data_IF_338770833522
#
_entry.id   IF_338770833522
#
_cell.length_a   1.000
_cell.length_b   1.000
_cell.length_c   1.000
_cell.angle_alpha   90.00
_cell.angle_beta   90.00
_cell.angle_gamma   90.00
#
_symmetry.space_group_name_H-M   'P 1'
#
loop_
_entity.id
_entity.type
_entity.pdbx_description
1 polymer ?
#
# COMPACT_ATOMS: atom_id res chain seq x y z
N UNK A 1 -15.55 -27.44 62.87
CA UNK A 1 -15.45 -26.28 62.17
C UNK A 1 -14.46 -26.64 61.26
N UNK A 2 -14.45 -26.48 59.80
CA UNK A 2 -13.62 -26.58 59.09
C UNK A 2 -13.98 -25.25 57.94
N UNK A 3 -13.07 -23.96 58.01
CA UNK A 3 -13.18 -22.67 57.44
C UNK A 3 -12.53 -23.39 55.95
N UNK A 4 -13.39 -23.16 54.88
CA UNK A 4 -12.80 -23.22 53.29
C UNK A 4 -12.68 -22.18 52.95
N UNK A 5 -11.44 -21.68 52.68
CA UNK A 5 -10.79 -20.29 52.13
C UNK A 5 -11.17 -20.21 50.31
N UNK A 6 -12.09 -20.18 49.53
CA UNK A 6 -12.45 -19.81 48.10
C UNK A 6 -11.19 -18.81 48.00
N UNK A 7 -10.35 -19.13 47.52
CA UNK A 7 -8.87 -18.12 46.47
C UNK A 7 -9.87 -18.10 44.96
N UNK A 8 -10.32 -16.91 44.71
CA UNK A 8 -10.44 -15.90 43.43
C UNK A 8 -9.23 -16.10 42.68
N UNK A 9 -8.92 -16.58 42.01
CA UNK A 9 -8.14 -16.64 40.74
C UNK A 9 -8.16 -15.24 39.55
N UNK A 10 -8.43 -13.73 39.86
CA UNK A 10 -8.10 -12.66 38.82
C UNK A 10 -7.08 -13.13 37.75
N UNK A 11 -8.20 -13.79 36.46
CA UNK A 11 -7.35 -13.84 35.63
C UNK A 11 -7.27 -12.38 34.70
N UNK A 12 -6.63 -11.62 35.20
CA UNK A 12 -5.97 -10.12 34.43
C UNK A 12 -5.92 -10.61 32.66
N UNK A 13 -7.00 -10.07 32.08
CA UNK A 13 -6.23 -9.59 30.93
C UNK A 13 -5.72 -8.59 30.37
N UNK A 14 -4.16 -8.87 30.52
CA UNK A 14 -3.64 -7.73 29.89
C UNK A 14 -4.18 -6.59 28.80
N UNK A 15 -4.62 -5.64 28.55
CA UNK A 15 -4.62 -4.96 27.20
C UNK A 15 -3.54 -5.58 26.48
N UNK A 16 -3.97 -5.80 25.07
CA UNK A 16 -2.72 -5.85 23.85
C UNK A 16 -2.31 -4.98 23.42
N UNK A 17 -1.29 -3.79 23.66
CA UNK A 17 -1.23 -2.95 22.92
C UNK A 17 -0.77 -2.82 21.45
N UNK A 18 -1.76 -2.10 21.17
CA UNK A 18 -1.41 -2.16 19.43
C UNK A 18 -0.30 -1.41 19.47
N UNK A 19 0.93 -1.66 18.07
CA UNK A 19 1.99 -0.81 18.24
C UNK A 19 1.84 0.31 17.02
N UNK A 20 2.33 1.61 17.75
CA UNK A 20 2.36 2.46 16.95
C UNK A 20 2.87 2.28 15.86
N UNK A 21 2.50 3.24 15.19
CA UNK A 21 2.35 3.27 13.39
C UNK A 21 4.12 3.68 13.21
N UNK A 22 4.72 2.77 12.23
CA UNK A 22 5.93 3.38 12.18
C UNK A 22 6.10 4.04 10.93
N UNK A 23 7.31 5.13 10.96
CA UNK A 23 7.25 5.86 9.96
C UNK A 23 8.27 5.11 8.64
N UNK A 24 8.11 4.61 7.56
CA UNK A 24 8.99 4.20 6.41
C UNK A 24 9.60 4.86 5.60
N UNK A 25 9.44 6.47 6.14
CA UNK A 25 9.91 7.50 4.79
C UNK A 25 9.85 8.78 6.58
N UNK A 26 11.53 9.17 6.24
CA UNK A 26 11.90 10.04 7.41
C UNK A 26 12.04 11.44 6.50
N UNK A 27 11.03 11.74 5.27
CA UNK A 27 10.89 12.61 4.34
C UNK A 27 12.66 13.03 3.84
N UNK A 28 13.24 12.84 4.28
CA UNK A 28 14.39 13.27 3.79
C UNK A 28 15.72 12.30 2.59
N UNK A 29 15.64 10.89 3.10
CA UNK A 29 16.34 10.04 2.20
C UNK A 29 15.34 8.87 2.18
N UNK A 30 16.16 7.88 0.75
CA UNK A 30 15.27 6.59 0.29
C UNK A 30 15.64 5.68 1.36
N UNK A 31 16.35 5.85 2.42
CA UNK A 31 16.40 4.60 3.40
C UNK A 31 15.59 3.93 3.66
N UNK A 32 16.36 2.10 4.06
CA UNK A 32 15.18 1.18 3.87
C UNK A 32 14.09 0.75 2.56
N UNK A 33 14.91 1.45 1.71
CA UNK A 33 14.17 1.64 0.14
C UNK A 33 15.00 0.92 -0.68
N UNK A 34 14.79 0.15 -1.87
CA UNK A 34 15.41 0.11 -3.05
C UNK A 34 14.71 0.05 -4.54
N UNK A 35 15.50 0.74 -5.21
CA UNK A 35 14.58 0.89 -6.61
C UNK A 35 15.64 1.49 -7.41
N UNK A 36 15.81 1.85 -8.45
CA UNK A 36 16.04 2.82 -9.60
C UNK A 36 16.66 4.35 -9.14
N UNK A 37 17.66 4.37 -8.64
CA UNK A 37 18.29 6.20 -8.37
C UNK A 37 17.91 7.04 -9.44
N UNK A 38 17.80 6.61 -10.58
CA UNK A 38 17.49 7.48 -11.92
C UNK A 38 15.83 7.31 -12.05
N UNK A 39 15.28 7.13 -11.36
CA UNK A 39 14.02 7.33 -11.27
C UNK A 39 13.26 7.87 -10.31
N UNK A 40 13.74 7.44 -8.86
CA UNK A 40 13.14 7.84 -7.94
C UNK A 40 13.76 8.64 -7.32
N UNK A 41 13.51 9.85 -6.37
CA UNK A 41 14.17 10.99 -6.01
C UNK A 41 13.54 11.11 -4.81
N UNK A 42 14.27 12.05 -3.61
CA UNK A 42 13.44 13.09 -2.39
C UNK A 42 13.14 14.00 -2.98
N UNK A 43 12.22 15.00 -3.16
CA UNK A 43 11.54 16.75 -3.26
C UNK A 43 11.07 16.81 -2.63
N UNK A 44 11.13 17.95 -1.58
CA UNK A 44 10.15 18.50 -0.83
C UNK A 44 9.66 17.40 0.28
N UNK A 45 10.09 17.03 0.68
CA UNK A 45 10.01 15.71 1.88
C UNK A 45 8.80 14.82 1.01
N UNK A 46 8.48 14.81 0.07
CA UNK A 46 7.75 13.57 -0.82
C UNK A 46 8.95 12.60 -1.30
N UNK A 47 8.81 11.28 -1.64
CA UNK A 47 9.39 10.26 -2.60
C UNK A 47 8.70 10.64 -4.19
N UNK A 48 9.35 11.17 -4.85
CA UNK A 48 9.02 11.50 -6.20
C UNK A 48 9.12 10.16 -7.16
N UNK A 49 8.84 10.24 -8.23
CA UNK A 49 8.95 9.22 -9.25
C UNK A 49 8.32 10.05 -10.40
N UNK A 50 9.16 9.77 -12.31
CA UNK A 50 8.58 10.03 -13.58
C UNK A 50 8.90 11.74 -13.24
N UNK A 51 8.37 11.90 -14.08
CA UNK A 51 8.27 13.71 -14.43
C UNK A 51 6.87 14.48 -16.13
N UNK A 52 6.68 15.02 -15.95
CA UNK A 52 5.49 15.95 -16.59
C UNK A 52 6.55 16.27 -18.43
N UNK A 53 7.82 15.77 -18.19
CA UNK A 53 8.46 16.03 -19.95
C UNK A 53 8.81 14.87 -20.80
N UNK A 54 9.41 14.23 -19.72
CA UNK A 54 9.73 13.05 -20.30
C UNK A 54 8.96 12.08 -19.89
N UNK A 55 8.57 11.10 -20.91
CA UNK A 55 7.91 9.97 -20.55
C UNK A 55 8.66 8.63 -20.08
N UNK A 56 7.72 7.96 -18.76
CA UNK A 56 8.64 6.46 -18.04
C UNK A 56 8.57 5.60 -19.29
N UNK A 57 9.89 5.10 -18.96
CA UNK A 57 9.61 3.77 -19.94
C UNK A 57 9.10 2.64 -20.22
N UNK A 58 8.68 2.50 -18.78
CA UNK A 58 8.73 1.07 -18.04
C UNK A 58 7.85 1.22 -16.67
N UNK A 59 6.91 0.65 -16.22
CA UNK A 59 7.07 0.61 -14.38
C UNK A 59 8.43 0.04 -13.91
N UNK A 60 8.46 1.21 -12.83
CA UNK A 60 9.66 1.33 -11.76
C UNK A 60 8.86 1.22 -10.97
N UNK A 61 9.76 0.41 -9.78
CA UNK A 61 9.08 0.27 -8.17
C UNK A 61 10.25 0.56 -7.39
N UNK A 62 9.98 1.29 -6.25
CA UNK A 62 10.85 1.42 -5.00
C UNK A 62 10.35 1.10 -3.89
N UNK A 63 10.89 -0.47 -3.52
CA UNK A 63 10.76 -1.34 -2.59
C UNK A 63 11.15 -1.37 -1.57
N UNK A 64 10.50 -1.44 -0.05
CA UNK A 64 10.82 -1.54 1.02
C UNK A 64 11.95 -2.94 1.12
N UNK A 65 12.83 -2.72 2.22
CA UNK A 65 13.86 -3.97 2.53
C UNK A 65 13.47 -4.41 3.52
N UNK A 66 12.73 -4.20 3.92
CA UNK A 66 11.39 -5.18 5.19
C UNK A 66 10.20 -6.17 4.37
N UNK A 67 9.77 -7.09 4.63
CA UNK A 67 8.64 -8.22 4.33
C UNK A 67 7.51 -7.21 5.72
N UNK A 68 6.09 -7.53 5.54
CA UNK A 68 5.51 -7.13 6.21
C UNK A 68 4.09 -8.43 5.87
N UNK A 69 3.65 -8.79 6.89
CA UNK A 69 2.58 -9.78 6.90
C UNK A 69 1.03 -9.13 7.66
N UNK A 70 0.43 -8.88 8.09
CA UNK A 70 -1.03 -8.33 8.77
C UNK A 70 -0.40 -6.98 8.85
N UNK A 71 -0.91 -6.08 8.65
CA UNK A 71 -0.81 -4.77 8.91
C UNK A 71 -1.49 -3.51 8.88
N UNK A 72 -1.67 -2.22 8.76
CA UNK A 72 -1.83 -1.29 8.87
C UNK A 72 -1.30 -0.20 7.93
N UNK A 73 -1.41 0.17 6.10
CA UNK A 73 -0.47 1.36 5.73
C UNK A 73 -1.07 2.51 5.36
N UNK A 74 -0.79 3.75 5.93
CA UNK A 74 -1.27 5.22 5.32
C UNK A 74 -0.31 5.46 4.68
N UNK A 75 -0.79 6.09 3.85
CA UNK A 75 0.58 6.76 2.80
C UNK A 75 -0.64 8.11 1.78
N UNK A 76 0.18 8.88 1.93
CA UNK A 76 -0.45 10.16 1.12
C UNK A 76 0.25 10.34 0.03
N UNK A 77 -0.70 10.28 -1.30
CA UNK A 77 0.00 10.64 -2.64
C UNK A 77 -0.30 11.62 -3.40
N UNK A 78 0.54 12.20 -4.41
CA UNK A 78 -0.44 13.03 -5.72
C UNK A 78 0.37 12.60 -6.64
N UNK A 79 -0.71 12.48 -7.64
CA UNK A 79 -0.37 12.56 -8.94
C UNK A 79 -0.54 13.16 -10.17
N UNK A 80 -0.04 13.61 -11.07
CA UNK A 80 0.12 14.64 -12.17
C UNK A 80 0.79 14.30 -13.43
N UNK A 81 -0.08 14.83 -14.17
CA UNK A 81 0.34 14.22 -15.58
C UNK A 81 -0.81 14.56 -16.78
N UNK A 82 -1.23 13.87 -17.87
CA UNK A 82 -2.70 13.11 -18.49
C UNK A 82 -3.35 12.63 -17.33
N UNK A 83 -4.70 13.41 -17.27
CA UNK A 83 -6.09 12.67 -16.46
C UNK A 83 -6.09 11.41 -16.47
N UNK A 84 -6.25 10.68 -18.30
CA UNK A 84 -6.53 9.69 -18.53
C UNK A 84 -5.50 8.57 -18.91
N UNK A 85 -4.30 8.90 -18.36
CA UNK A 85 -3.25 8.41 -18.76
C UNK A 85 -2.13 8.24 -17.92
N UNK A 86 -2.76 9.13 -17.11
CA UNK A 86 -1.91 9.47 -15.50
C UNK A 86 -1.68 7.68 -14.76
N UNK A 87 -0.96 6.90 -14.38
CA UNK A 87 -1.01 5.56 -13.69
C UNK A 87 0.10 5.12 -12.72
N UNK A 88 -0.34 4.65 -11.37
CA UNK A 88 0.77 4.67 -10.46
C UNK A 88 -0.06 3.76 -9.59
N UNK A 89 0.81 3.63 -8.73
CA UNK A 89 0.57 2.39 -7.51
C UNK A 89 0.99 2.10 -6.51
N UNK A 90 0.44 1.45 -5.29
CA UNK A 90 0.79 1.01 -4.07
C UNK A 90 1.13 -0.60 -4.00
N UNK A 91 1.71 -1.20 -3.86
CA UNK A 91 2.07 -2.65 -4.42
C UNK A 91 1.83 -3.08 -2.55
N UNK A 92 1.68 -4.39 -2.20
CA UNK A 92 1.76 -4.59 -1.19
C UNK A 92 1.68 -6.52 -0.70
N UNK A 93 2.27 -7.21 0.09
CA UNK A 93 2.65 -8.25 -0.19
C UNK A 93 2.70 -8.87 -1.51
N UNK A 94 3.78 -8.29 -2.06
CA UNK A 94 4.37 -8.60 -3.26
C UNK A 94 6.00 -8.45 -3.11
N UNK A 95 6.52 -9.40 -4.24
CA UNK A 95 8.17 -9.71 -4.20
C UNK A 95 8.47 -8.93 -5.60
N UNK A 96 9.78 -9.10 -5.61
CA UNK A 96 10.27 -8.94 -7.04
C UNK A 96 10.35 -9.87 -7.65
N UNK A 97 10.29 -9.71 -8.81
CA UNK A 97 10.77 -11.12 -10.42
C UNK A 97 11.92 -11.43 -10.12
N UNK A 98 12.59 -11.90 -10.12
CA UNK A 98 14.10 -12.45 -10.22
C UNK A 98 14.82 -11.78 -11.42
N UNK A 99 15.76 -10.95 -11.70
CA UNK A 99 16.51 -10.38 -12.96
C UNK A 99 15.07 -9.54 -13.83
N UNK A 100 14.15 -9.19 -13.47
CA UNK A 100 13.48 -8.37 -13.79
C UNK A 100 12.72 -6.81 -13.53
N UNK A 101 12.16 -5.88 -13.87
CA UNK A 101 12.03 -4.82 -13.10
C UNK A 101 10.67 -4.84 -12.27
N UNK A 102 9.85 -5.56 -12.77
CA UNK A 102 8.40 -5.88 -12.26
C UNK A 102 8.93 -6.37 -10.92
N UNK A 103 7.24 -6.23 -9.72
CA UNK A 103 7.36 -6.93 -9.33
C UNK A 103 5.88 -7.76 -9.43
N UNK A 104 5.56 -9.06 -8.41
CA UNK A 104 4.64 -9.91 -8.81
C UNK A 104 3.12 -9.92 -6.65
N UNK A 105 2.15 -9.22 -7.12
CA UNK A 105 1.90 -9.51 -6.13
C UNK A 105 0.43 -8.23 -6.13
N UNK A 106 -0.41 -8.05 -4.97
CA UNK A 106 -1.36 -7.12 -4.91
C UNK A 106 -1.21 -5.16 -5.09
N UNK A 107 -1.56 -5.04 -5.60
CA UNK A 107 -1.64 -3.42 -5.77
C UNK A 107 -2.68 -2.52 -5.58
N UNK A 108 -3.25 -1.63 -4.82
CA UNK A 108 -3.98 -0.35 -4.31
C UNK A 108 -3.67 0.30 -5.66
N UNK A 109 -4.35 0.44 -6.55
CA UNK A 109 -4.51 1.37 -7.86
C UNK A 109 -4.40 2.53 -7.48
N UNK A 110 -3.97 3.47 -8.60
CA UNK A 110 -3.53 4.97 -8.51
C UNK A 110 -3.92 5.32 -9.91
N UNK A 111 -4.71 6.25 -10.40
CA UNK A 111 -5.03 6.83 -11.27
C UNK A 111 -5.83 6.29 -12.92
N UNK A 112 -6.23 6.69 -13.92
CA UNK A 112 -6.17 5.90 -15.14
C UNK A 112 -7.83 5.00 -15.10
N UNK A 113 -8.51 5.55 -14.22
CA UNK A 113 -9.89 4.86 -14.55
C UNK A 113 -9.83 3.27 -12.88
N UNK A 114 -8.84 3.45 -12.64
CA UNK A 114 -8.86 2.20 -11.54
C UNK A 114 -8.19 2.46 -10.08
N UNK A 115 -8.57 4.12 -9.92
CA UNK A 115 -8.81 4.62 -8.55
C UNK A 115 -9.46 3.69 -7.63
N UNK A 116 -8.33 3.43 -6.76
CA UNK A 116 -9.11 2.68 -5.47
C UNK A 116 -9.36 0.82 -5.53
N UNK A 117 -8.87 1.03 -6.79
CA UNK A 117 -9.26 -0.69 -7.07
C UNK A 117 -7.91 -1.40 -6.56
N UNK A 118 -7.90 -2.91 -6.40
CA UNK A 118 -7.30 -3.95 -5.87
C UNK A 118 -6.81 -4.58 -7.14
N UNK A 119 -5.86 -4.18 -7.96
CA UNK A 119 -5.02 -5.03 -8.74
C UNK A 119 -4.32 -6.12 -8.75
N UNK A 120 -3.99 -7.36 -9.41
CA UNK A 120 -2.87 -8.29 -9.34
C UNK A 120 -1.63 -8.06 -9.86
N UNK A 121 -1.09 -7.54 -10.04
CA UNK A 121 0.10 -6.60 -11.14
C UNK A 121 1.03 -8.24 -11.09
N UNK A 122 1.55 -8.62 -12.57
CA UNK A 122 2.60 -9.42 -13.00
C UNK A 122 2.14 -11.24 -12.51
N UNK A 123 0.51 -11.21 -11.84
CA UNK A 123 0.13 -12.85 -11.40
C UNK A 123 -0.96 -12.88 -11.68
N UNK A 124 -2.29 -12.58 -11.59
CA UNK A 124 -3.03 -12.72 -12.09
C UNK A 124 -3.59 -11.67 -13.66
N UNK A 125 -2.89 -10.66 -13.59
CA UNK A 125 -3.15 -9.33 -14.37
C UNK A 125 -4.22 -8.73 -14.13
N UNK A 126 -5.34 -8.83 -13.44
CA UNK A 126 -5.81 -8.68 -13.19
C UNK A 126 -6.66 -7.46 -12.14
N UNK A 127 -8.17 -6.68 -12.38
CA UNK A 127 -8.40 -6.20 -11.22
C UNK A 127 -9.29 -7.20 -10.24
N UNK A 128 -9.02 -7.33 -9.38
CA UNK A 128 -10.00 -8.09 -8.45
C UNK A 128 -10.96 -7.95 -7.12
N UNK A 129 -11.13 -6.56 -7.03
CA UNK A 129 -12.58 -5.84 -7.18
C UNK A 129 -11.87 -4.26 -6.39
N UNK A 130 -13.12 -3.40 -6.93
CA UNK A 130 -12.97 -1.64 -6.93
C UNK A 130 -14.40 -1.20 -6.87
N UNK A 131 -14.24 0.22 -6.95
CA UNK A 131 -15.25 0.83 -6.49
C UNK A 131 -16.07 1.28 -7.92
N UNK A 132 -17.20 1.73 -7.96
CA UNK A 132 -17.86 2.36 -9.01
C UNK A 132 -17.54 3.19 -9.66
N UNK A 133 -17.56 3.61 -10.64
CA UNK A 133 -17.26 4.85 -11.39
C UNK A 133 -17.75 6.15 -10.20
N UNK A 134 -19.09 6.33 -10.06
CA UNK A 134 -19.71 7.35 -9.08
C UNK A 134 -19.08 7.34 -7.65
N UNK A 135 -18.25 6.68 -7.34
CA UNK A 135 -17.58 6.47 -5.87
C UNK A 135 -16.27 7.28 -6.28
N UNK A 136 -15.57 6.46 -7.82
CA UNK A 136 -14.02 7.30 -7.74
C UNK A 136 -14.68 8.77 -7.85
N UNK A 137 -15.05 9.32 -8.60
CA UNK A 137 -15.88 10.63 -9.29
C UNK A 137 -16.03 11.73 -7.79
N UNK A 138 -16.29 10.81 -6.89
CA UNK A 138 -16.51 11.64 -5.83
C UNK A 138 -15.66 11.82 -4.72
N UNK A 139 -14.71 10.51 -5.04
CA UNK A 139 -13.39 10.21 -3.76
C UNK A 139 -11.89 10.81 -4.43
N UNK A 140 -11.60 10.19 -5.51
CA UNK A 140 -10.06 10.64 -6.13
C UNK A 140 -10.00 12.22 -6.29
N UNK A 141 -9.15 12.28 -6.33
CA UNK A 141 -8.17 14.09 -6.10
C UNK A 141 -7.13 14.19 -7.70
N UNK A 142 -7.77 14.03 -8.46
CA UNK A 142 -6.46 14.25 -9.90
C UNK A 142 -5.78 15.58 -9.56
N UNK A 143 -4.44 15.55 -9.35
CA UNK A 143 -3.70 16.91 -9.44
C UNK A 143 -3.60 17.29 -7.51
N UNK A 144 -4.59 16.37 -6.60
CA UNK A 144 -4.37 16.84 -5.76
C UNK A 144 -3.80 15.75 -4.70
N UNK A 145 -3.38 15.89 -3.26
CA UNK A 145 -3.47 14.85 -2.40
C UNK A 145 -4.49 14.17 -2.05
N UNK A 146 -3.74 12.78 -1.96
CA UNK A 146 -5.06 11.84 -1.59
C UNK A 146 -4.07 11.36 -0.90
N UNK A 147 -5.18 10.47 0.30
CA UNK A 147 -4.44 9.60 1.33
C UNK A 147 -5.47 8.20 0.75
N UNK A 148 -4.38 7.29 1.00
CA UNK A 148 -4.48 5.63 0.94
C UNK A 148 -4.35 5.11 2.23
N UNK A 149 -5.19 4.27 2.29
CA UNK A 149 -5.39 3.44 3.36
C UNK A 149 -5.23 1.60 3.15
N UNK A 150 -4.60 0.90 3.60
CA UNK A 150 -4.34 -0.37 3.10
C UNK A 150 -4.15 -1.07 4.10
N UNK A 151 -5.50 -2.15 4.72
CA UNK A 151 -5.13 -3.19 5.65
C UNK A 151 -5.25 -4.42 5.18
N UNK A 152 -4.62 -5.00 5.45
CA UNK A 152 -4.11 -6.50 5.69
C UNK A 152 -4.24 -7.19 6.99
N UNK A 153 -5.28 -8.28 7.03
CA UNK A 153 -5.50 -9.24 8.26
C UNK A 153 -6.09 -10.80 7.69
N UNK A 154 -4.83 -11.66 7.90
CA UNK A 154 -4.96 -12.99 7.41
C UNK A 154 -5.54 -12.88 5.72
N UNK A 155 -6.20 -13.42 5.24
CA UNK A 155 -6.51 -13.32 4.22
C UNK A 155 -7.81 -12.11 3.61
N UNK A 156 -7.49 -11.18 4.47
CA UNK A 156 -8.86 -9.68 4.67
C UNK A 156 -7.51 -9.03 4.19
N UNK A 157 -8.19 -7.91 2.84
CA UNK A 157 -8.27 -6.69 2.23
C UNK A 157 -8.73 -6.19 2.07
N UNK A 158 -8.48 -5.02 2.77
CA UNK A 158 -9.70 -3.28 2.34
C UNK A 158 -8.80 -2.50 2.32
N UNK A 159 -9.29 -1.47 0.99
CA UNK A 159 -8.50 -0.20 1.10
C UNK A 159 -9.67 1.37 0.69
N UNK A 160 -8.93 2.15 1.34
CA UNK A 160 -9.90 3.59 1.24
C UNK A 160 -8.75 4.18 0.74
N UNK A 161 -9.53 4.60 0.13
CA UNK A 161 -9.19 6.16 -0.60
C UNK A 161 -10.06 7.62 0.41
N UNK A 162 -9.43 8.10 0.67
CA UNK A 162 -9.75 9.47 1.08
C UNK A 162 -11.06 9.44 2.21
N UNK A 163 -10.94 8.32 3.07
CA UNK A 163 -11.62 7.30 4.02
C UNK A 163 -12.86 7.11 3.66
N UNK A 164 -13.11 6.96 2.13
CA UNK A 164 -14.01 6.09 1.30
C UNK A 164 -13.54 4.98 1.73
N UNK A 165 -14.36 3.78 2.15
CA UNK A 165 -13.56 2.15 1.53
C UNK A 165 -13.99 1.66 -0.08
N UNK A 166 -12.97 1.36 -0.60
CA UNK A 166 -13.21 1.37 -2.13
C UNK A 166 -13.05 0.05 -2.02
N UNK A 167 -12.15 -1.27 -1.52
CA UNK A 167 -12.55 -2.53 -2.00
C UNK A 167 -12.74 -3.02 -0.09
N UNK A 168 -13.14 -4.18 -0.24
CA UNK A 168 -13.65 -5.52 0.87
C UNK A 168 -13.30 -6.60 0.27
N UNK A 169 -12.48 -7.13 0.32
CA UNK A 169 -11.97 -8.12 -0.67
C UNK A 169 -11.23 -9.20 0.26
N UNK A 170 -11.67 -10.63 0.19
CA UNK A 170 -10.92 -11.88 0.89
C UNK A 170 -10.41 -11.98 -0.28
N UNK A 171 -9.14 -12.94 0.04
CA UNK A 171 -8.24 -14.33 -0.70
C UNK A 171 -8.68 -15.23 0.13
N UNK A 172 -9.18 -15.88 -1.54
CA UNK A 172 -9.15 -17.38 -1.29
C UNK A 172 -8.40 -18.56 -1.18
N UNK A 173 -7.96 -18.00 -2.65
CA UNK A 173 -6.53 -18.97 -3.47
C UNK A 173 -5.24 -19.02 -2.19
N UNK A 174 -5.26 -19.80 -1.11
CA UNK A 174 -4.59 -20.34 -0.01
C UNK A 174 -3.02 -20.52 -0.07
N UNK A 175 -2.92 -20.47 -1.91
CA UNK A 175 -1.41 -20.08 -2.62
C UNK A 175 -0.81 -19.02 -2.57
N UNK A 176 -1.83 -17.79 -2.51
CA UNK A 176 -1.47 -16.75 -2.32
C UNK A 176 -1.14 -16.28 -1.30
N UNK A 177 0.80 -16.23 -0.97
CA UNK A 177 1.38 -15.34 0.33
C UNK A 177 0.81 -14.30 0.74
N UNK A 178 0.43 -13.95 2.51
CA UNK A 178 0.02 -13.28 2.71
C UNK A 178 1.17 -12.56 3.25
N UNK A 179 2.26 -12.78 2.92
CA UNK A 179 3.33 -11.61 3.34
C UNK A 179 4.43 -11.18 1.92
N UNK A 180 5.04 -10.48 2.42
CA UNK A 180 5.91 -9.42 1.46
C UNK A 180 6.15 -8.32 1.70
N UNK A 181 6.72 -7.65 0.77
CA UNK A 181 7.37 -5.97 0.42
C UNK A 181 6.26 -4.85 0.54
N UNK A 182 6.44 -4.16 0.94
CA UNK A 182 5.52 -2.39 0.33
C UNK A 182 6.51 -2.27 -0.92
N UNK A 183 5.83 -1.61 -2.05
CA UNK A 183 6.38 -1.36 -2.93
C UNK A 183 5.30 0.15 -3.25
N UNK A 184 5.88 1.67 -3.90
CA UNK A 184 5.38 2.32 -5.00
C UNK A 184 5.88 2.19 -6.39
N UNK A 185 4.53 2.62 -7.04
CA UNK A 185 5.07 2.56 -8.32
C UNK A 185 5.08 3.71 -9.01
N UNK A 186 5.46 3.74 -10.14
CA UNK A 186 5.26 4.86 -11.34
C UNK A 186 4.73 3.97 -12.67
N UNK A 187 4.07 4.49 -13.04
CA UNK A 187 3.74 3.39 -14.58
C UNK A 187 4.12 3.89 -16.03
N UNK A 188 4.93 2.69 -16.61
CA UNK A 188 5.27 3.10 -17.45
C UNK A 188 4.21 3.88 -19.05
N UNK A 189 4.96 4.28 -20.16
CA UNK A 189 4.44 4.62 -21.02
C UNK A 189 3.70 6.14 -20.76
N UNK A 190 3.38 6.56 -20.08
CA UNK A 190 3.08 8.39 -19.80
C UNK A 190 4.17 9.14 -19.13
N UNK A 191 3.87 10.62 -19.86
CA UNK A 191 4.73 11.48 -18.76
C UNK A 191 3.38 11.81 -17.74
N UNK A 192 3.89 10.64 -16.12
CA UNK A 192 3.41 10.58 -15.10
C UNK A 192 4.42 11.28 -14.23
N UNK A 193 4.01 12.04 -13.10
CA UNK A 193 4.63 12.08 -12.27
C UNK A 193 3.81 12.21 -10.73
N UNK A 194 4.22 11.07 -9.61
CA UNK A 194 4.03 10.84 -8.49
C UNK A 194 4.43 11.00 -7.31
N UNK A 195 3.76 11.58 -6.40
CA UNK A 195 4.45 12.28 -5.18
C UNK A 195 4.00 11.19 -4.17
N UNK A 196 4.77 10.58 -3.16
CA UNK A 196 4.24 9.98 -1.60
C UNK A 196 4.92 10.80 -0.60
N UNK A 197 4.55 11.15 0.43
CA UNK A 197 4.78 11.11 1.75
C UNK A 197 3.48 10.31 2.73
N UNK A 198 3.88 10.70 3.72
CA UNK A 198 3.68 9.94 5.19
C UNK A 198 3.49 8.92 5.14
N UNK A 199 4.09 8.08 4.74
CA UNK A 199 4.59 6.83 4.80
C UNK A 199 4.17 5.98 6.32
N UNK A 200 3.29 5.46 6.60
CA UNK A 200 3.76 4.85 7.91
C UNK A 200 2.90 3.72 8.30
N UNK A 201 3.56 2.33 9.04
CA UNK A 201 3.26 1.34 8.89
C UNK A 201 2.84 0.75 10.42
N UNK A 202 1.44 0.45 10.96
CA UNK A 202 1.22 -0.47 11.94
C UNK A 202 1.10 -2.15 11.80
N UNK A 203 2.15 -2.75 12.39
CA UNK A 203 1.82 -4.35 12.14
C UNK A 203 0.81 -4.34 12.96
N UNK A 204 0.18 -5.34 12.49
CA UNK A 204 -1.18 -5.79 14.17
C UNK A 204 -0.61 -7.78 14.27
N UNK A 205 -0.90 -7.79 15.23
CA UNK A 205 -0.36 -8.98 16.31
C UNK A 205 -1.64 -9.94 15.52
N UNK A 206 -1.24 -10.84 15.35
CA UNK A 206 -1.79 -12.27 14.51
C UNK A 206 -2.71 -12.47 15.72
N UNK A 207 -4.17 -12.47 15.12
CA UNK A 207 -5.25 -12.75 16.12
C UNK A 207 -4.86 -14.46 16.32
N UNK A 208 -4.53 -14.95 17.65
CA UNK A 208 -4.70 -16.42 17.63
C UNK A 208 -5.72 -17.02 17.94
#
# INVERSE_FOLDING_TARGET
>A
MRTISLCLLFCGTLPILAAEPKSLFDGKTLAGWGGDEKTWRVEDGAIVAGSLEVSVPRNEFLCTTKTYGDFELNVKFKILGDKDKANAGIQFRTKRIPKHHEVSGFQADIGQGYWGALYDESRRNKVLAGPSKEVIAKTAKFDDWNDYKIRCEGNSIKLWLNGTLTVDYTEKDEKIETTGIIALQVHGGGKTKVLYKNITIEELSAKN
#
